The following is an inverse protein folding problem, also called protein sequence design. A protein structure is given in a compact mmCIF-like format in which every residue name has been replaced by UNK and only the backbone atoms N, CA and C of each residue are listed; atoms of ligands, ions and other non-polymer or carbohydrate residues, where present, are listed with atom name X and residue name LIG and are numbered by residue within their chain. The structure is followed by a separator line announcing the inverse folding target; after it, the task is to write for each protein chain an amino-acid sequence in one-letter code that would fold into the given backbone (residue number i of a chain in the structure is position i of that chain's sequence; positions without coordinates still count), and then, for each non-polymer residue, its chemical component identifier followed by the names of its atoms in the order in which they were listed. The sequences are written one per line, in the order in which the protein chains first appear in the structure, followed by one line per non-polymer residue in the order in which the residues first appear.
data_IF_317107109717
#
_entry.id   IF_317107109717
#
_cell.length_a   1.000
_cell.length_b   1.000
_cell.length_c   1.000
_cell.angle_alpha   90.00
_cell.angle_beta   90.00
_cell.angle_gamma   90.00
#
_symmetry.space_group_name_H-M   'P 1'
#
loop_
_entity.id
_entity.type
_entity.pdbx_description
1 polymer ?
#
# COMPACT_ATOMS: atom_id res chain seq x y z
N UNK A 1 46.24 -32.97 61.28
CA UNK A 1 45.27 -34.39 60.54
C UNK A 1 44.76 -33.54 59.27
N UNK A 2 45.09 -33.70 57.80
CA UNK A 2 44.35 -33.82 56.94
C UNK A 2 42.83 -32.39 56.60
N UNK A 3 43.51 -31.98 55.68
CA UNK A 3 43.27 -31.40 54.12
C UNK A 3 41.58 -31.78 54.04
N UNK A 4 41.49 -31.44 52.26
CA UNK A 4 40.47 -31.51 51.63
C UNK A 4 39.19 -31.20 51.62
N UNK A 5 38.74 -30.56 51.79
CA UNK A 5 37.72 -30.23 50.13
C UNK A 5 37.17 -28.75 50.18
N UNK A 6 36.63 -28.49 48.89
CA UNK A 6 36.30 -26.94 48.31
C UNK A 6 34.87 -27.86 48.15
N UNK A 7 33.69 -26.40 48.78
CA UNK A 7 33.04 -26.23 47.39
C UNK A 7 32.39 -24.67 47.58
N UNK A 8 32.99 -24.09 45.80
CA UNK A 8 32.28 -22.95 45.57
C UNK A 8 31.16 -22.88 45.51
N UNK A 9 30.34 -21.62 45.30
CA UNK A 9 29.50 -20.84 44.54
C UNK A 9 28.88 -19.91 44.75
N UNK A 10 29.44 -18.57 44.54
CA UNK A 10 28.49 -17.59 44.17
C UNK A 10 28.70 -16.30 44.98
N UNK A 11 29.74 -16.02 45.81
CA UNK A 11 29.45 -14.59 46.53
C UNK A 11 29.20 -13.53 45.73
N UNK A 12 28.39 -12.85 45.63
CA UNK A 12 28.36 -11.12 44.59
C UNK A 12 29.88 -10.34 44.16
N UNK A 13 29.84 -10.00 42.99
CA UNK A 13 30.65 -8.97 42.50
C UNK A 13 29.94 -7.79 41.47
N UNK A 14 29.72 -7.08 42.21
CA UNK A 14 30.08 -5.66 42.20
C UNK A 14 30.81 -5.36 41.18
N UNK A 15 30.34 -4.44 40.12
CA UNK A 15 31.29 -4.23 38.82
C UNK A 15 31.84 -3.08 39.37
N UNK A 16 32.94 -3.02 39.15
CA UNK A 16 33.71 -2.23 39.47
C UNK A 16 34.62 -1.38 38.28
N UNK A 17 34.48 -0.12 38.41
CA UNK A 17 34.22 0.82 37.32
C UNK A 17 35.84 0.60 36.40
N UNK A 18 36.81 0.06 36.91
CA UNK A 18 38.16 1.15 36.40
C UNK A 18 39.08 0.29 35.93
N UNK A 19 38.53 -1.25 35.23
CA UNK A 19 39.68 -2.37 35.21
C UNK A 19 39.47 -2.97 33.17
N UNK A 20 38.34 -2.38 32.86
CA UNK A 20 37.70 -3.55 31.84
C UNK A 20 37.71 -2.88 30.26
N UNK A 21 38.24 -1.71 30.00
CA UNK A 21 37.97 -0.52 28.85
C UNK A 21 39.27 -1.03 27.21
N UNK A 22 40.49 -2.10 27.82
CA UNK A 22 41.51 -2.21 27.03
C UNK A 22 41.80 -3.65 26.41
N UNK A 23 40.36 -4.74 26.53
CA UNK A 23 40.49 -5.67 26.27
C UNK A 23 38.60 -6.32 25.58
N UNK A 24 38.11 -5.40 25.74
CA UNK A 24 37.10 -5.90 25.34
C UNK A 24 36.93 -5.56 23.65
N UNK A 25 36.96 -6.68 22.87
CA UNK A 25 37.09 -6.82 21.10
C UNK A 25 35.83 -5.48 20.79
N UNK A 26 36.27 -4.88 19.54
CA UNK A 26 35.66 -3.74 19.36
C UNK A 26 34.30 -4.26 18.61
N UNK A 27 33.93 -5.42 18.12
CA UNK A 27 32.71 -6.49 17.33
C UNK A 27 32.18 -6.18 18.47
N UNK A 28 31.99 -6.49 19.85
CA UNK A 28 31.62 -7.04 21.27
C UNK A 28 30.41 -5.45 21.60
N UNK A 29 30.78 -4.02 21.15
CA UNK A 29 30.76 -2.93 21.55
C UNK A 29 29.67 -2.80 20.52
N UNK A 30 30.18 -2.85 19.09
CA UNK A 30 29.08 -3.12 17.62
C UNK A 30 28.15 -3.57 17.78
N UNK A 31 28.37 -5.03 18.59
CA UNK A 31 27.31 -5.47 18.71
C UNK A 31 26.37 -5.48 19.29
N UNK A 32 26.38 -5.00 20.52
CA UNK A 32 25.56 -4.17 22.01
C UNK A 32 25.12 -2.80 21.47
N UNK A 33 25.74 -1.66 20.34
CA UNK A 33 25.16 -0.75 20.02
C UNK A 33 24.41 -0.99 18.82
N UNK A 34 24.41 -2.00 17.61
CA UNK A 34 23.58 -2.45 16.70
C UNK A 34 22.37 -3.03 17.22
N UNK A 35 22.44 -4.52 18.12
CA UNK A 35 21.21 -4.76 19.13
C UNK A 35 20.80 -3.85 19.72
N UNK A 36 20.94 -2.92 20.45
CA UNK A 36 20.37 -1.81 21.04
C UNK A 36 19.69 -0.76 19.66
N UNK A 37 20.51 -0.38 18.96
CA UNK A 37 19.81 0.65 17.63
C UNK A 37 18.82 -0.25 16.96
N UNK A 38 18.61 -1.56 17.02
CA UNK A 38 17.71 -2.13 16.06
C UNK A 38 16.49 -2.42 16.96
N UNK A 39 16.46 -2.24 18.57
CA UNK A 39 15.07 -2.79 18.90
C UNK A 39 14.73 -1.93 19.42
N UNK A 40 15.29 -0.03 19.44
CA UNK A 40 14.65 1.08 20.24
C UNK A 40 13.89 1.77 18.97
N UNK A 41 13.84 1.16 17.96
CA UNK A 41 13.53 2.45 16.86
C UNK A 41 12.23 1.60 15.40
N UNK A 42 11.92 0.18 15.94
CA UNK A 42 10.51 0.13 15.58
C UNK A 42 9.36 -0.25 16.60
N UNK A 43 8.64 0.51 17.15
CA UNK A 43 7.25 0.05 17.59
C UNK A 43 6.89 0.69 16.54
N UNK A 44 6.46 -0.55 15.49
CA UNK A 44 5.65 -0.52 14.17
C UNK A 44 4.77 -0.69 14.58
N UNK A 45 3.73 -0.19 14.38
CA UNK A 45 2.23 -0.50 14.54
C UNK A 45 1.54 -1.95 14.00
N UNK A 46 1.45 -2.94 14.73
CA UNK A 46 1.49 -4.24 14.73
C UNK A 46 0.61 -4.31 13.44
N UNK A 47 0.87 -4.88 12.09
CA UNK A 47 0.39 -4.82 10.94
C UNK A 47 0.10 -6.09 11.24
N UNK A 48 -1.16 -6.60 10.07
CA UNK A 48 -1.61 -7.83 10.35
C UNK A 48 -1.21 -8.80 9.15
N UNK A 49 -0.98 -9.70 9.69
CA UNK A 49 0.22 -10.86 8.69
C UNK A 49 -0.39 -10.85 7.25
N UNK A 50 0.56 -10.07 6.21
CA UNK A 50 0.07 -10.30 5.08
C UNK A 50 -0.41 -11.33 4.27
N UNK A 51 -0.67 -12.41 4.79
CA UNK A 51 -0.67 -13.55 4.63
C UNK A 51 -2.84 -13.40 4.68
N UNK A 52 -3.03 -12.90 6.04
CA UNK A 52 -4.27 -12.98 6.33
C UNK A 52 -5.00 -11.83 5.52
N UNK A 53 -4.33 -11.27 4.87
CA UNK A 53 -5.08 -9.89 4.00
C UNK A 53 -5.02 -10.44 2.79
N UNK A 54 -3.71 -11.01 2.07
CA UNK A 54 -4.37 -11.65 0.96
C UNK A 54 -5.14 -12.81 0.68
N UNK A 55 -5.46 -13.20 1.69
CA UNK A 55 -6.39 -14.57 2.36
C UNK A 55 -7.73 -13.76 2.29
N UNK A 56 -7.70 -12.81 2.45
CA UNK A 56 -9.42 -12.03 2.62
C UNK A 56 -9.50 -11.28 1.56
N UNK A 57 -8.59 -10.78 0.72
CA UNK A 57 -8.84 -10.04 -0.66
C UNK A 57 -8.84 -11.28 -1.32
N UNK A 58 -8.81 -12.50 -1.55
CA UNK A 58 -8.76 -13.77 -2.21
C UNK A 58 -10.16 -14.34 -2.16
N UNK A 59 -10.87 -14.41 -0.95
CA UNK A 59 -12.46 -14.43 -0.49
C UNK A 59 -13.34 -13.46 -0.67
N UNK A 60 -12.82 -12.39 -0.66
CA UNK A 60 -13.60 -10.71 -1.17
C UNK A 60 -13.73 -11.09 -2.98
N UNK A 61 -12.42 -11.34 -3.24
CA UNK A 61 -12.54 -11.79 -5.26
C UNK A 61 -13.93 -12.88 -5.25
N UNK A 62 -13.46 -13.98 -4.89
CA UNK A 62 -14.45 -15.47 -4.74
C UNK A 62 -15.96 -15.08 -4.67
N UNK A 63 -16.03 -14.34 -3.83
CA UNK A 63 -17.37 -14.01 -3.59
C UNK A 63 -17.88 -12.67 -4.78
N UNK A 64 -16.76 -11.61 -5.06
CA UNK A 64 -17.56 -11.24 -5.92
C UNK A 64 -17.79 -11.71 -7.30
N UNK A 65 -17.14 -12.74 -8.05
CA UNK A 65 -17.50 -13.48 -9.23
C UNK A 65 -18.51 -14.59 -8.79
N UNK A 66 -18.89 -15.10 -7.40
CA UNK A 66 -19.89 -16.28 -7.42
C UNK A 66 -20.84 -15.54 -7.46
N UNK A 67 -21.15 -14.24 -6.24
CA UNK A 67 -22.37 -13.43 -6.11
C UNK A 67 -23.30 -12.49 -7.64
N UNK A 68 -22.19 -11.74 -8.45
CA UNK A 68 -22.33 -11.42 -9.63
C UNK A 68 -21.59 -11.39 -10.65
N UNK A 69 -20.65 -12.54 -10.29
CA UNK A 69 -20.42 -12.61 -12.23
C UNK A 69 -19.50 -11.92 -12.28
N UNK A 70 -19.11 -10.99 -11.91
CA UNK A 70 -18.02 -9.61 -12.46
C UNK A 70 -16.59 -9.64 -11.05
N UNK A 71 -15.32 -9.29 -10.94
CA UNK A 71 -14.44 -9.17 -10.83
C UNK A 71 -13.94 -7.46 -10.51
N UNK A 72 -13.53 -7.27 -9.17
CA UNK A 72 -13.30 -5.44 -9.18
C UNK A 72 -12.86 -4.91 -10.11
N UNK A 73 -12.67 -3.30 -10.18
CA UNK A 73 -13.14 -2.27 -11.27
C UNK A 73 -13.09 -1.02 -10.98
N UNK A 74 -12.46 -0.81 -9.60
CA UNK A 74 -12.46 0.96 -9.43
C UNK A 74 -12.90 1.91 -10.36
N UNK A 75 -12.12 2.10 -11.00
CA UNK A 75 -11.86 3.32 -12.28
C UNK A 75 -13.54 3.19 -12.93
N UNK A 76 -13.82 2.06 -13.35
CA UNK A 76 -15.31 2.08 -13.98
C UNK A 76 -16.26 2.44 -12.90
N UNK A 77 -16.19 2.72 -11.86
CA UNK A 77 -16.82 3.74 -11.13
C UNK A 77 -16.84 4.92 -10.66
N UNK A 78 -15.69 5.25 -10.72
CA UNK A 78 -15.47 6.47 -10.71
C UNK A 78 -15.96 6.99 -12.10
N UNK A 79 -15.89 6.32 -13.31
CA UNK A 79 -16.21 7.09 -14.02
C UNK A 79 -17.23 7.35 -14.36
N UNK A 80 -18.66 6.67 -13.86
CA UNK A 80 -19.88 6.41 -13.87
C UNK A 80 -20.58 7.49 -13.10
N UNK A 81 -19.82 7.69 -12.05
CA UNK A 81 -20.00 8.81 -10.98
C UNK A 81 -19.69 9.91 -11.53
N UNK A 82 -18.80 10.30 -12.74
CA UNK A 82 -18.35 11.69 -12.96
C UNK A 82 -19.37 11.95 -14.15
N UNK A 83 -19.21 10.71 -14.93
CA UNK A 83 -20.35 10.81 -16.40
C UNK A 83 -21.79 11.29 -15.86
N UNK A 84 -22.45 10.79 -14.76
CA UNK A 84 -23.84 10.70 -14.40
C UNK A 84 -23.70 12.96 -13.49
N UNK A 85 -22.24 12.89 -13.07
CA UNK A 85 -22.52 14.36 -12.52
C UNK A 85 -22.59 15.31 -13.96
N UNK A 86 -21.19 14.89 -14.58
CA UNK A 86 -21.31 15.63 -15.86
C UNK A 86 -22.41 15.86 -16.98
N UNK A 87 -23.44 14.80 -16.93
CA UNK A 87 -25.28 14.90 -17.44
C UNK A 87 -26.00 15.28 -16.78
N UNK A 88 -25.39 15.80 -15.50
CA UNK A 88 -26.50 16.75 -14.41
C UNK A 88 -25.73 18.32 -14.73
N UNK A 89 -24.77 18.28 -14.59
CA UNK A 89 -24.53 19.69 -15.11
C UNK A 89 -24.20 20.35 -16.65
N UNK A 90 -23.94 19.44 -17.24
CA UNK A 90 -24.10 20.04 -19.19
C UNK A 90 -24.23 18.92 -19.90
N UNK A 91 -25.60 18.32 -19.71
CA UNK A 91 -26.18 17.63 -20.68
C UNK A 91 -26.18 17.51 -21.91
N UNK A 92 -26.08 18.78 -22.44
CA UNK A 92 -25.42 18.72 -24.17
C UNK A 92 -24.08 18.07 -24.71
N UNK A 93 -23.20 18.64 -23.65
CA UNK A 93 -21.39 18.09 -23.66
C UNK A 93 -21.10 16.91 -23.36
N UNK A 94 -22.31 15.82 -22.31
CA UNK A 94 -22.00 14.52 -22.47
C UNK A 94 -22.84 13.35 -23.30
N UNK A 95 -23.71 14.17 -24.64
CA UNK A 95 -24.39 13.20 -24.94
C UNK A 95 -23.46 13.84 -26.65
N UNK A 96 -22.79 14.31 -26.53
CA UNK A 96 -22.15 14.40 -27.83
C UNK A 96 -20.71 13.42 -27.51
N UNK A 97 -20.26 13.40 -26.03
CA UNK A 97 -19.01 12.18 -26.21
C UNK A 97 -19.34 10.56 -26.17
N UNK A 98 -19.28 10.22 -27.47
CA UNK A 98 -19.12 8.76 -27.57
C UNK A 98 -18.73 7.83 -26.16
N UNK A 99 -17.63 8.22 -25.88
CA UNK A 99 -17.08 8.06 -24.68
C UNK A 99 -18.21 7.63 -22.86
N UNK A 100 -18.77 8.92 -22.60
CA UNK A 100 -19.51 8.91 -21.89
C UNK A 100 -21.01 8.14 -22.13
N UNK A 101 -21.47 8.20 -23.16
CA UNK A 101 -22.74 7.81 -24.12
C UNK A 101 -22.50 6.13 -22.89
N UNK A 102 -21.46 5.28 -23.32
CA UNK A 102 -21.31 3.94 -22.53
C UNK A 102 -21.74 3.99 -21.30
N UNK A 103 -21.24 4.68 -20.48
CA UNK A 103 -21.44 4.68 -18.76
C UNK A 103 -22.81 4.77 -18.44
N UNK A 104 -23.61 5.74 -19.72
CA UNK A 104 -25.01 6.36 -19.04
C UNK A 104 -25.95 5.73 -19.60
N UNK A 105 -25.56 5.17 -20.89
CA UNK A 105 -26.61 3.96 -21.55
C UNK A 105 -26.57 2.54 -21.17
N UNK A 106 -26.16 2.61 -20.14
CA UNK A 106 -27.05 0.97 -19.44
C UNK A 106 -28.63 0.94 -18.58
N UNK A 107 -29.33 0.00 -19.05
CA UNK A 107 -31.06 -0.54 -18.94
C UNK A 107 -31.24 -0.06 -17.36
N UNK A 108 -30.57 0.69 -16.64
CA UNK A 108 -30.86 1.53 -15.27
C UNK A 108 -30.04 2.46 -15.34
N UNK A 109 -30.14 2.95 -13.70
CA UNK A 109 -29.73 4.52 -13.26
C UNK A 109 -28.05 4.03 -13.32
N UNK A 110 -26.99 5.11 -13.78
CA UNK A 110 -25.66 4.97 -14.07
C UNK A 110 -24.88 4.14 -12.68
N UNK A 111 -25.74 4.99 -11.28
CA UNK A 111 -24.92 5.08 -10.12
C UNK A 111 -25.78 3.36 -9.75
N UNK A 112 -26.38 2.63 -10.02
CA UNK A 112 -27.01 1.60 -9.66
C UNK A 112 -26.31 0.24 -10.33
N UNK A 113 -24.60 0.49 -10.46
CA UNK A 113 -24.23 -0.72 -10.99
C UNK A 113 -23.18 -0.87 -9.80
N UNK A 114 -22.81 -1.99 -9.41
CA UNK A 114 -22.33 -3.14 -8.56
C UNK A 114 -20.99 -2.36 -7.70
N UNK A 115 -20.54 -1.85 -9.09
CA UNK A 115 -18.83 -1.14 -8.79
C UNK A 115 -18.63 -0.13 -8.04
N UNK A 116 -20.12 0.46 -7.95
CA UNK A 116 -20.11 1.54 -7.47
C UNK A 116 -20.32 1.38 -5.78
N UNK A 117 -21.16 0.24 -5.73
CA UNK A 117 -21.47 -0.52 -4.24
C UNK A 117 -19.65 -0.99 -3.84
N UNK A 118 -19.12 -1.55 -4.56
CA UNK A 118 -17.53 -1.78 -4.01
C UNK A 118 -17.04 -0.68 -4.21
N UNK A 119 -17.03 0.32 -4.43
CA UNK A 119 -16.20 1.53 -4.33
C UNK A 119 -16.35 2.49 -3.15
N UNK A 120 -17.69 2.34 -2.82
CA UNK A 120 -18.44 3.18 -1.41
C UNK A 120 -17.70 2.18 -0.09
N UNK A 121 -18.08 0.57 -0.47
CA UNK A 121 -17.53 -0.14 0.39
C UNK A 121 -16.46 -0.51 0.56
N UNK A 122 -15.35 -0.03 -0.21
CA UNK A 122 -14.03 -0.17 0.27
C UNK A 122 -13.70 1.32 0.80
N UNK A 123 -13.83 2.33 0.57
CA UNK A 123 -13.70 3.99 1.22
C UNK A 123 -14.20 3.56 2.17
N UNK A 124 -15.41 3.28 2.89
CA UNK A 124 -16.08 2.47 4.11
C UNK A 124 -14.91 1.61 4.63
N UNK A 125 -14.86 0.70 4.30
CA UNK A 125 -13.94 -0.40 4.59
C UNK A 125 -12.35 0.21 5.30
N UNK A 126 -11.71 1.12 4.13
CA UNK A 126 -10.59 1.55 4.42
C UNK A 126 -10.57 2.73 5.96
N UNK A 127 -11.65 3.66 5.72
CA UNK A 127 -12.03 4.32 6.61
C UNK A 127 -11.73 3.72 8.28
N UNK A 128 -12.73 2.69 8.25
CA UNK A 128 -13.07 1.79 9.13
C UNK A 128 -11.77 1.39 9.90
N UNK A 129 -10.55 0.65 8.99
CA UNK A 129 -9.79 0.41 9.15
C UNK A 129 -8.45 1.17 10.04
N UNK A 130 -8.57 2.54 9.21
CA UNK A 130 -7.73 3.66 9.63
C UNK A 130 -8.17 4.37 10.63
N UNK A 131 -9.56 3.88 11.09
CA UNK A 131 -9.90 4.28 12.36
C UNK A 131 -9.76 3.75 13.40
N UNK A 132 -10.08 2.39 13.34
CA UNK A 132 -9.62 1.18 14.06
C UNK A 132 -7.95 1.16 14.31
N UNK A 133 -7.37 1.23 13.64
CA UNK A 133 -5.66 1.92 13.85
C UNK A 133 -5.44 2.60 14.11
N UNK A 134 -5.96 3.87 14.53
CA UNK A 134 -5.68 5.24 15.18
C UNK A 134 -4.81 5.73 14.05
N UNK A 135 -4.95 5.66 13.13
CA UNK A 135 -3.43 5.65 11.92
C UNK A 135 -3.74 6.89 10.93
N UNK A 136 -5.09 7.45 10.89
CA UNK A 136 -5.54 8.50 10.35
C UNK A 136 -4.77 9.77 11.00
N UNK A 137 -3.80 10.32 10.10
CA UNK A 137 -3.44 11.75 10.37
C UNK A 137 -3.40 12.14 9.05
N UNK A 138 -3.03 13.31 9.06
CA UNK A 138 -3.33 14.35 7.91
C UNK A 138 -1.76 15.00 8.12
N UNK A 139 -0.79 14.36 7.12
CA UNK A 139 0.11 14.14 6.98
C UNK A 139 1.38 14.72 5.76
N UNK A 140 2.00 15.21 5.13
CA UNK A 140 2.60 15.69 4.22
C UNK A 140 4.01 14.74 4.43
N UNK A 141 3.54 13.59 3.56
CA UNK A 141 5.00 12.85 3.66
C UNK A 141 5.62 13.21 2.74
N UNK A 142 6.83 13.80 2.51
CA UNK A 142 8.12 13.97 2.00
C UNK A 142 9.12 13.66 2.29
N UNK A 143 10.67 13.44 1.42
CA UNK A 143 12.08 13.35 2.09
C UNK A 143 12.40 14.51 2.76
N UNK A 144 13.56 14.15 3.37
CA UNK A 144 14.46 15.42 4.41
C UNK A 144 14.79 16.60 2.97
N UNK A 145 15.31 16.58 1.94
CA UNK A 145 15.46 17.41 1.19
C UNK A 145 14.35 17.79 0.13
N UNK A 146 13.49 17.39 0.49
CA UNK A 146 12.35 17.82 -0.46
C UNK A 146 10.99 18.83 -0.38
N UNK A 147 11.22 19.78 -0.74
CA UNK A 147 9.97 21.02 -0.49
C UNK A 147 8.42 20.65 -0.76
N UNK A 148 7.80 21.33 0.07
CA UNK A 148 6.37 20.83 0.17
C UNK A 148 5.88 20.76 -1.36
N UNK A 149 6.38 21.96 -2.20
CA UNK A 149 5.52 22.33 -3.22
C UNK A 149 6.33 21.62 -4.92
N UNK A 150 7.16 21.14 -4.38
CA UNK A 150 7.99 19.57 -5.30
C UNK A 150 7.40 18.65 -5.13
N UNK A 151 6.78 18.38 -3.74
CA UNK A 151 6.12 16.85 -3.46
C UNK A 151 5.05 16.81 -3.75
N UNK A 152 4.01 18.56 -3.98
CA UNK A 152 2.62 18.33 -4.38
C UNK A 152 2.49 18.15 -5.89
N UNK A 153 3.47 18.63 -6.64
CA UNK A 153 3.90 18.68 -8.49
C UNK A 153 4.62 17.72 -8.25
N UNK A 154 5.45 16.92 -8.16
CA UNK A 154 5.31 15.55 -8.53
C UNK A 154 4.58 14.57 -8.25
N UNK A 155 3.53 14.63 -6.74
CA UNK A 155 2.63 13.69 -6.97
C UNK A 155 1.17 14.16 -7.97
N UNK A 156 1.33 15.39 -8.19
CA UNK A 156 -0.20 15.71 -9.43
C UNK A 156 0.31 15.19 -10.52
N UNK A 157 1.73 15.12 -11.17
CA UNK A 157 2.49 14.75 -12.47
C UNK A 157 1.94 13.05 -12.38
N UNK A 158 2.79 12.31 -11.46
CA UNK A 158 2.47 11.04 -11.05
C UNK A 158 1.16 10.63 -11.15
N UNK A 159 0.12 11.29 -10.60
CA UNK A 159 -1.39 11.01 -10.72
C UNK A 159 -2.01 11.17 -11.90
N UNK A 160 -1.66 12.20 -12.87
CA UNK A 160 -1.88 12.83 -14.22
C UNK A 160 -1.48 11.21 -15.08
N UNK A 161 -0.26 11.35 -14.91
CA UNK A 161 0.72 10.15 -16.01
C UNK A 161 -0.28 8.71 -15.65
N UNK A 162 -0.45 8.24 -14.18
CA UNK A 162 -0.94 7.41 -13.87
C UNK A 162 -2.49 7.31 -14.68
N UNK A 163 -3.33 8.09 -14.59
CA UNK A 163 -4.61 8.24 -14.82
C UNK A 163 -4.83 8.07 -16.11
N UNK A 164 -3.81 8.59 -16.73
CA UNK A 164 -3.66 8.70 -18.68
C UNK A 164 -3.38 7.18 -18.77
N UNK A 165 -2.74 6.37 -17.94
CA UNK A 165 -2.18 5.60 -18.19
C UNK A 165 -2.77 4.41 -18.24
N UNK A 166 -3.68 4.31 -17.11
CA UNK A 166 -4.67 3.56 -16.88
C UNK A 166 -5.97 3.78 -17.75
N UNK A 167 -6.13 4.96 -18.64
CA UNK A 167 -7.49 5.06 -19.51
C UNK A 167 -6.84 4.31 -20.74
N UNK A 168 -5.43 4.17 -20.84
CA UNK A 168 -4.89 3.70 -22.23
C UNK A 168 -4.90 2.09 -22.37
N UNK A 169 -4.48 1.78 -20.99
CA UNK A 169 -4.65 0.33 -20.77
C UNK A 169 -6.33 -0.24 -20.53
N UNK A 170 -6.95 0.74 -20.42
CA UNK A 170 -8.51 -0.08 -20.53
C UNK A 170 -8.93 -0.13 -19.10
N UNK A 171 -8.09 -0.57 -18.07
CA UNK A 171 -8.20 -0.55 -16.88
C UNK A 171 -7.25 0.33 -15.53
N UNK A 172 -8.11 -0.06 -14.25
CA UNK A 172 -6.88 -0.21 -13.40
C UNK A 172 -6.38 -1.27 -12.60
N UNK A 173 -5.09 -1.14 -11.96
CA UNK A 173 -4.36 -1.98 -11.45
C UNK A 173 -5.25 -3.57 -10.66
N UNK A 174 -6.53 -2.77 -10.01
CA UNK A 174 -7.11 -3.69 -9.33
C UNK A 174 -8.10 -4.54 -10.30
N UNK A 175 -8.54 -3.84 -11.29
CA UNK A 175 -9.07 -4.43 -12.40
C UNK A 175 -8.07 -5.64 -13.48
N UNK A 176 -7.01 -4.62 -13.78
CA UNK A 176 -6.10 -5.54 -15.10
C UNK A 176 -5.30 -6.73 -14.18
N UNK A 177 -4.37 -6.45 -13.30
CA UNK A 177 -3.90 -7.04 -12.38
C UNK A 177 -4.91 -7.82 -11.50
N UNK A 178 -5.53 -7.81 -10.14
CA UNK A 178 -5.98 -8.47 -9.22
C UNK A 178 -7.03 -9.33 -10.24
N UNK A 179 -8.29 -8.93 -10.74
CA UNK A 179 -9.28 -9.78 -11.45
C UNK A 179 -8.62 -10.28 -12.40
N UNK A 180 -7.78 -9.99 -13.53
CA UNK A 180 -7.93 -10.54 -15.02
C UNK A 180 -6.41 -11.52 -14.23
N UNK A 181 -5.62 -11.53 -13.54
CA UNK A 181 -4.06 -12.42 -12.73
C UNK A 181 -5.35 -13.59 -12.03
N UNK A 182 -6.05 -13.32 -11.37
CA UNK A 182 -6.88 -14.41 -11.09
C UNK A 182 -7.77 -15.55 -11.99
N UNK A 183 -7.79 -14.65 -13.16
CA UNK A 183 -8.66 -15.55 -14.23
C UNK A 183 -7.50 -16.14 -14.85
N UNK A 184 -5.99 -16.14 -14.37
CA UNK A 184 -4.58 -16.57 -15.42
C UNK A 184 -4.83 -16.07 -16.90
N UNK A 185 -5.49 -14.64 -17.28
CA UNK A 185 -5.07 -14.19 -18.07
C UNK A 185 -3.84 -13.78 -19.37
N UNK A 186 -3.43 -13.64 -19.93
CA UNK A 186 -1.82 -13.87 -20.58
C UNK A 186 -1.92 -11.97 -20.56
N UNK A 187 -3.34 -11.41 -21.08
CA UNK A 187 -2.49 -9.81 -20.57
C UNK A 187 -2.67 -9.07 -18.98
N UNK A 188 -3.49 -10.18 -18.24
CA UNK A 188 -3.78 -9.47 -17.04
C UNK A 188 -1.90 -9.85 -16.38
N UNK A 189 -1.18 -11.17 -16.71
CA UNK A 189 -0.32 -11.25 -15.56
C UNK A 189 0.92 -10.27 -17.19
N UNK A 190 0.80 -9.82 -18.18
CA UNK A 190 1.50 -9.18 -18.74
C UNK A 190 1.85 -7.70 -18.60
N UNK A 191 0.23 -7.08 -18.03
CA UNK A 191 0.22 -6.05 -17.60
C UNK A 191 1.03 -5.88 -15.85
N UNK A 192 0.57 -7.08 -15.36
CA UNK A 192 1.10 -6.89 -13.96
C UNK A 192 2.80 -7.02 -13.92
N UNK A 193 3.31 -7.57 -15.02
CA UNK A 193 4.56 -7.33 -14.81
C UNK A 193 5.53 -6.17 -15.46
N UNK A 194 4.96 -5.77 -16.79
CA UNK A 194 4.98 -4.33 -16.91
C UNK A 194 5.27 -3.09 -16.04
N UNK A 195 3.80 -3.17 -15.21
CA UNK A 195 3.77 -1.94 -14.40
C UNK A 195 4.33 -2.13 -13.24
N UNK A 196 4.54 -3.52 -12.99
CA UNK A 196 5.45 -3.24 -11.73
C UNK A 196 6.95 -3.16 -11.89
N UNK A 197 7.20 -3.56 -13.03
CA UNK A 197 8.55 -3.04 -13.80
C UNK A 197 8.82 -1.25 -14.03
N UNK A 198 8.40 -1.08 -14.67
CA UNK A 198 7.61 0.59 -14.73
C UNK A 198 7.72 1.03 -13.62
N UNK A 199 7.17 0.84 -12.18
CA UNK A 199 6.88 1.55 -10.61
C UNK A 199 8.43 1.37 -10.53
N UNK A 200 8.98 -0.15 -10.49
CA UNK A 200 10.16 0.34 -9.97
C UNK A 200 11.47 0.67 -10.74
N UNK A 201 11.33 0.41 -11.82
CA UNK A 201 12.33 1.49 -12.70
C UNK A 201 12.28 3.03 -12.22
N UNK A 202 10.69 3.90 -12.07
CA UNK A 202 10.42 5.30 -12.00
C UNK A 202 10.90 5.24 -10.50
N UNK A 203 10.60 4.75 -9.65
CA UNK A 203 11.07 4.33 -8.01
C UNK A 203 12.48 4.49 -8.22
N UNK A 204 13.53 3.98 -8.98
CA UNK A 204 14.93 4.03 -8.85
C UNK A 204 15.33 5.48 -9.06
N UNK A 205 14.32 6.18 -10.47
CA UNK A 205 15.01 7.65 -11.37
C UNK A 205 14.54 8.65 -9.84
N UNK A 206 13.29 8.53 -9.22
CA UNK A 206 12.90 9.32 -8.25
C UNK A 206 13.40 9.48 -7.21
N UNK A 207 14.09 8.38 -6.68
CA UNK A 207 14.95 8.20 -5.27
C UNK A 207 15.65 9.10 -4.38
N UNK A 208 16.33 10.01 -5.68
CA UNK A 208 17.18 11.20 -5.22
C UNK A 208 16.41 12.26 -4.35
N UNK A 209 14.78 12.17 -4.24
CA UNK A 209 13.42 12.81 -3.85
C UNK A 209 13.71 12.83 -2.24
N UNK A 210 13.96 11.06 -2.29
CA UNK A 210 13.73 10.50 -0.83
C UNK A 210 14.79 10.23 0.47
N UNK A 211 16.31 10.19 -0.41
CA UNK A 211 17.47 10.49 0.22
C UNK A 211 17.59 11.55 0.73
#
# INVERSE_FOLDING_TARGET
MTLEKQNETSAGQGVNVTESILDQPLWETIAQKLKQANLTNNKGSSFSNPYFAGMGIGIALFLAFFLVGRGFGDSGAMTRIFAYLMSKFTPEHTDTLYYFKRYLSTSGHPLYHWVVFVLIGSAIGGLVSGLKGKRMKMEFIRGPNVSRKRRIITSLIGGILVAFGARMAGGCVTGLAITSGSLLSVAGWLFFFVVISAGMLTAYIIKKEWL
#
